data_IF_778998405430
#
_entry.id   IF_778998405430
#
_cell.length_a   1.000
_cell.length_b   1.000
_cell.length_c   1.000
_cell.angle_alpha   90.00
_cell.angle_beta   90.00
_cell.angle_gamma   90.00
#
_symmetry.space_group_name_H-M   'P 1'
#
loop_
_entity.id
_entity.type
_entity.pdbx_description
1 polymer ?
#
# COMPACT_ATOMS: atom_id res chain seq x y z
N UNK A 1 -2.95 -10.22 8.85
CA UNK A 1 -4.09 -9.31 8.28
C UNK A 1 -5.11 -8.77 9.45
N UNK A 2 -5.20 -9.81 10.62
CA UNK A 2 -6.42 -8.59 11.70
C UNK A 2 -5.95 -7.77 12.41
N UNK A 3 -4.56 -7.46 12.13
CA UNK A 3 -3.90 -6.46 12.54
C UNK A 3 -4.97 -5.16 12.95
N UNK A 4 -5.03 -4.21 13.71
CA UNK A 4 -6.06 -3.37 13.63
C UNK A 4 -5.34 -2.00 12.87
N UNK A 5 -4.51 -1.72 12.93
CA UNK A 5 -3.57 -0.73 12.18
C UNK A 5 -3.90 -1.29 10.73
N UNK A 6 -3.87 -2.47 10.15
CA UNK A 6 -3.77 -3.07 8.94
C UNK A 6 -5.08 -3.20 8.38
N UNK A 7 -6.01 -3.22 9.04
CA UNK A 7 -7.82 -2.94 9.28
C UNK A 7 -7.80 -1.46 8.74
N UNK A 8 -7.49 -0.21 9.75
CA UNK A 8 -7.65 0.96 9.26
C UNK A 8 -7.13 1.25 7.69
N UNK A 9 -5.90 0.74 7.69
CA UNK A 9 -5.72 0.94 6.13
C UNK A 9 -6.15 0.30 5.21
N UNK A 10 -6.78 -0.47 5.33
CA UNK A 10 -7.44 -1.14 4.27
C UNK A 10 -8.96 -1.04 4.53
N UNK A 11 -9.32 -0.68 5.43
CA UNK A 11 -10.80 0.15 4.98
C UNK A 11 -10.59 1.62 4.44
N UNK A 12 -9.56 2.12 4.62
CA UNK A 12 -9.15 3.76 4.03
C UNK A 12 -9.39 3.23 2.75
N UNK A 13 -8.59 2.06 2.12
CA UNK A 13 -8.90 1.91 0.50
C UNK A 13 -10.09 1.72 -0.17
N UNK A 14 -10.39 0.90 1.13
CA UNK A 14 -12.41 0.41 0.70
C UNK A 14 -12.85 1.77 0.72
N UNK A 15 -12.92 2.20 0.91
CA UNK A 15 -13.82 3.72 1.29
C UNK A 15 -13.35 4.62 0.47
N UNK A 16 -12.29 4.34 -0.03
CA UNK A 16 -11.90 5.35 -1.42
C UNK A 16 -11.61 4.50 -2.70
N UNK A 17 -12.72 3.52 -2.63
CA UNK A 17 -13.74 2.58 -3.91
C UNK A 17 -12.30 2.18 -4.84
N UNK A 18 -11.32 1.64 -4.02
CA UNK A 18 -9.89 0.92 -4.33
C UNK A 18 -10.86 -0.58 -4.07
N UNK A 19 -11.03 -1.32 -4.95
CA UNK A 19 -11.02 -3.14 -4.35
C UNK A 19 -9.49 -3.61 -4.33
N UNK A 20 -9.20 -3.42 -3.36
CA UNK A 20 -7.83 -4.01 -2.59
C UNK A 20 -7.96 -5.01 -1.82
N UNK A 21 -7.07 -6.48 -1.66
CA UNK A 21 -6.60 -7.44 -0.71
C UNK A 21 -5.59 -7.20 -0.28
N UNK A 22 -5.81 -7.88 1.23
CA UNK A 22 -4.57 -7.78 2.28
C UNK A 22 -3.54 -8.81 1.68
N UNK A 23 -2.02 -8.68 1.54
CA UNK A 23 -1.55 -9.26 1.52
C UNK A 23 -0.11 -9.27 1.76
N UNK A 24 0.83 -9.70 1.10
CA UNK A 24 2.19 -9.66 1.57
C UNK A 24 3.04 -9.36 0.14
N UNK A 25 4.50 -8.41 0.16
CA UNK A 25 5.33 -8.54 -0.90
C UNK A 25 6.34 -9.17 -1.21
N UNK A 26 6.04 -9.93 -2.81
CA UNK A 26 6.72 -11.09 -2.75
C UNK A 26 8.26 -10.80 -2.82
N UNK A 27 8.64 -9.49 -2.81
CA UNK A 27 10.33 -8.94 -2.56
C UNK A 27 10.35 -7.78 -1.16
N UNK A 28 11.57 -7.61 -1.22
CA UNK A 28 11.95 -6.89 0.42
C UNK A 28 12.27 -5.57 -0.23
N UNK A 29 11.53 -4.74 0.88
CA UNK A 29 11.11 -3.16 1.10
C UNK A 29 11.98 -2.65 2.13
N UNK A 30 11.95 -1.37 2.33
CA UNK A 30 12.71 -1.19 4.00
C UNK A 30 11.35 -1.44 4.82
N UNK A 31 10.35 -1.93 4.70
CA UNK A 31 9.46 -2.44 5.85
C UNK A 31 9.94 -3.53 6.01
N UNK A 32 11.11 -4.46 5.28
CA UNK A 32 12.02 -5.69 6.56
C UNK A 32 12.63 -4.72 7.52
N UNK A 33 13.16 -3.62 7.79
CA UNK A 33 14.06 -3.19 8.53
C UNK A 33 12.56 -2.05 9.37
N UNK A 34 11.96 -1.92 9.32
CA UNK A 34 10.70 -0.85 9.88
C UNK A 34 10.04 -1.69 10.67
N UNK A 35 9.53 -2.66 10.25
CA UNK A 35 8.36 -3.41 10.81
C UNK A 35 8.93 -4.91 11.50
N UNK A 36 10.38 -5.08 10.92
CA UNK A 36 10.61 -6.58 11.71
C UNK A 36 11.72 -6.49 12.71
N UNK A 37 12.25 -5.28 12.51
CA UNK A 37 13.85 -4.81 13.42
C UNK A 37 13.48 -4.03 14.00
N UNK A 38 13.26 -2.64 13.33
CA UNK A 38 12.61 -1.55 14.59
C UNK A 38 11.11 -1.54 15.54
N UNK A 39 10.16 -2.42 15.22
CA UNK A 39 9.38 -2.74 15.46
C UNK A 39 8.35 -1.60 14.85
N UNK A 40 8.47 -0.55 14.18
CA UNK A 40 7.64 0.32 13.83
C UNK A 40 6.02 -0.08 12.68
N UNK A 41 5.32 0.47 12.66
CA UNK A 41 4.25 -0.18 12.05
C UNK A 41 4.37 0.22 10.86
N UNK A 42 4.23 -0.37 9.81
CA UNK A 42 4.46 -0.29 8.15
C UNK A 42 3.45 -1.14 7.76
N UNK A 43 2.96 -0.23 6.60
CA UNK A 43 1.72 -0.54 5.62
C UNK A 43 2.41 -0.53 4.16
N UNK A 44 2.55 -1.52 3.75
CA UNK A 44 2.77 -1.79 2.19
C UNK A 44 1.57 -1.15 1.14
N UNK A 45 1.94 -0.43 0.16
CA UNK A 45 0.77 0.41 -0.78
C UNK A 45 1.34 1.25 -1.81
N UNK A 46 1.18 0.41 -2.98
CA UNK A 46 1.72 1.14 -4.12
C UNK A 46 0.92 0.87 -5.39
N UNK A 47 1.50 2.00 -6.54
CA UNK A 47 0.75 1.73 -7.73
C UNK A 47 1.19 0.68 -8.61
N UNK A 48 0.73 0.30 -9.60
CA UNK A 48 1.27 -1.37 -11.18
C UNK A 48 1.59 -2.30 -10.21
N UNK A 49 2.08 -2.95 -11.11
CA UNK A 49 2.11 -4.51 -10.75
C UNK A 49 3.54 -4.89 -10.48
N UNK A 50 3.50 -5.69 -9.40
CA UNK A 50 4.62 -6.35 -8.99
C UNK A 50 5.94 -6.34 -9.53
N UNK A 51 5.26 -7.23 -10.84
CA UNK A 51 6.04 -7.86 -11.91
C UNK A 51 6.71 -6.82 -12.83
N UNK A 52 6.37 -5.65 -13.01
CA UNK A 52 7.06 -4.96 -14.04
C UNK A 52 7.96 -4.38 -13.62
N UNK A 53 8.28 -4.14 -12.21
CA UNK A 53 9.86 -3.49 -11.50
C UNK A 53 10.86 -4.06 -12.32
N UNK A 54 12.03 -3.67 -12.05
CA UNK A 54 13.15 -4.32 -12.87
C UNK A 54 13.32 -4.42 -14.06
N UNK A 55 12.50 -4.23 -14.72
CA UNK A 55 12.24 -4.86 -16.00
C UNK A 55 12.61 -3.57 -17.18
N UNK A 56 12.98 -4.03 -18.35
CA UNK A 56 13.17 -3.21 -19.52
C UNK A 56 13.05 -1.59 -19.82
N UNK A 57 11.43 -2.41 -19.95
CA UNK A 57 10.27 -1.60 -20.44
C UNK A 57 9.57 -1.43 -18.92
N UNK A 58 9.92 -0.86 -18.10
CA UNK A 58 9.31 -1.06 -16.31
C UNK A 58 8.36 0.35 -17.11
N UNK A 59 7.20 0.31 -16.26
CA UNK A 59 6.42 1.47 -16.85
C UNK A 59 5.09 1.20 -15.77
N UNK A 60 3.96 2.41 -15.40
CA UNK A 60 2.84 2.47 -14.62
C UNK A 60 1.65 3.26 -15.59
N UNK A 61 0.48 2.50 -15.54
CA UNK A 61 -0.29 3.31 -16.24
C UNK A 61 -0.98 4.67 -15.48
N UNK A 62 -0.95 5.83 -15.77
CA UNK A 62 -1.49 6.91 -15.47
C UNK A 62 -2.87 6.96 -14.49
N UNK A 63 -3.83 6.64 -14.76
CA UNK A 63 -4.86 5.75 -14.13
C UNK A 63 -4.21 5.06 -12.97
N UNK A 64 -3.37 4.04 -12.63
CA UNK A 64 -2.94 3.60 -11.53
C UNK A 64 -2.67 4.33 -10.99
N UNK A 65 -1.61 5.45 -11.15
CA UNK A 65 -0.33 6.66 -10.25
C UNK A 65 -2.03 7.66 -9.58
N UNK A 66 -2.90 7.84 -10.42
CA UNK A 66 -3.86 9.11 -9.68
C UNK A 66 -4.40 7.62 -8.84
N UNK A 67 -5.34 6.70 -9.10
CA UNK A 67 -5.69 5.50 -7.61
C UNK A 67 -4.86 5.29 -6.85
N UNK A 68 -3.59 4.95 -6.97
CA UNK A 68 -2.67 5.17 -6.14
C UNK A 68 -2.59 6.30 -5.18
N UNK A 69 -2.56 7.35 -5.55
CA UNK A 69 -2.70 9.08 -4.76
C UNK A 69 -4.10 8.77 -3.96
N UNK A 70 -5.09 8.61 -4.64
CA UNK A 70 -6.23 7.94 -3.67
C UNK A 70 -6.41 7.49 -3.06
N UNK A 71 -5.78 6.52 -3.06
CA UNK A 71 -5.60 5.25 -1.82
C UNK A 71 -4.67 5.98 -0.58
N UNK A 72 -3.57 6.84 -0.86
CA UNK A 72 -2.91 7.31 -0.23
C UNK A 72 -3.83 8.10 0.63
N UNK A 73 -4.62 9.09 0.15
CA UNK A 73 -5.60 9.76 0.87
C UNK A 73 -6.25 9.52 1.74
N UNK A 74 -7.32 7.44 1.05
CA UNK A 74 -7.57 7.22 1.84
C UNK A 74 -7.45 6.69 3.09
N UNK A 75 -6.43 5.87 3.33
CA UNK A 75 -5.49 5.49 4.10
C UNK A 75 -5.04 6.47 5.45
N UNK A 76 -4.61 7.72 4.78
CA UNK A 76 -4.26 8.85 5.81
C UNK A 76 -5.46 9.07 6.61
N UNK A 77 -6.75 9.39 6.04
CA UNK A 77 -7.91 9.66 6.62
C UNK A 77 -8.47 9.20 7.29
N UNK A 78 -8.18 7.32 6.76
CA UNK A 78 -8.76 6.02 7.80
C UNK A 78 -7.86 5.96 9.38
N UNK A 79 -6.68 5.79 8.84
CA UNK A 79 -6.01 5.85 10.26
C UNK A 79 -5.47 7.05 11.06
N UNK A 80 -5.37 8.40 10.77
CA UNK A 80 -5.15 9.81 11.20
C UNK A 80 -6.51 10.60 11.38
N UNK A 81 -7.85 10.38 10.26
CA UNK A 81 -8.62 11.22 10.49
C UNK A 81 -8.38 12.92 10.38
N UNK A 82 -7.61 12.38 9.43
CA UNK A 82 -6.89 13.82 8.31
C UNK A 82 -7.43 13.71 6.64
#
# INVERSE_FOLDING_TARGET
EEDEFVQAAYKGLKEAGIDSEITQYSFCTNGSHYAGEAGIKTIGFGPSKENLAHTIDEYIEQEQLFIGTEGYYGILKSVYGK
#
